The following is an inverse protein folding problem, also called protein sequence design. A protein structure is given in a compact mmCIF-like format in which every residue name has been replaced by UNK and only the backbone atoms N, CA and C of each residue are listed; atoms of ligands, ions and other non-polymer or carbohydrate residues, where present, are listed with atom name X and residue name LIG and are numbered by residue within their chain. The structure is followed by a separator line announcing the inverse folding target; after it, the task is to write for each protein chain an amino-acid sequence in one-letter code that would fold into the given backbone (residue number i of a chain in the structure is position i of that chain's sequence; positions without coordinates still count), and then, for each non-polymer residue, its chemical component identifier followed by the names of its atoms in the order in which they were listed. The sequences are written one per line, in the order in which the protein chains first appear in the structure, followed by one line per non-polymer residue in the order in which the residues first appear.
data_IF_648327467753
#
_entry.id   IF_648327467753
#
_cell.length_a   1.000
_cell.length_b   1.000
_cell.length_c   1.000
_cell.angle_alpha   90.00
_cell.angle_beta   90.00
_cell.angle_gamma   90.00
#
_symmetry.space_group_name_H-M   'P 1'
#
loop_
_entity.id
_entity.type
_entity.pdbx_description
1 polymer ?
#
# COMPACT_ATOMS: atom_id res chain seq x y z
N UNK A 1 -9.70 -25.79 0.80
CA UNK A 1 -10.03 -25.61 -1.06
C UNK A 1 -11.61 -24.72 -0.86
N UNK A 2 -11.58 -23.83 -1.70
CA UNK A 2 -12.77 -23.39 -2.17
C UNK A 2 -13.13 -23.53 -3.71
N UNK A 3 -14.53 -24.47 -4.01
CA UNK A 3 -14.90 -24.20 -5.37
C UNK A 3 -15.92 -23.31 -6.28
N UNK A 4 -15.57 -23.03 -7.08
CA UNK A 4 -15.97 -21.55 -7.66
C UNK A 4 -16.35 -22.08 -9.11
N UNK A 5 -17.72 -21.85 -9.60
CA UNK A 5 -18.20 -21.97 -10.67
C UNK A 5 -18.12 -20.62 -11.84
N UNK A 6 -17.97 -20.56 -12.61
CA UNK A 6 -18.04 -19.14 -13.88
C UNK A 6 -19.34 -19.66 -14.54
N UNK A 7 -19.53 -18.02 -14.75
CA UNK A 7 -21.09 -18.30 -15.47
C UNK A 7 -20.43 -17.13 -16.47
N UNK A 8 -21.88 -17.47 -17.27
CA UNK A 8 -21.54 -15.96 -18.68
C UNK A 8 -22.32 -14.66 -18.48
N UNK A 9 -22.09 -13.77 -19.03
CA UNK A 9 -23.27 -12.68 -18.78
C UNK A 9 -24.92 -12.56 -18.84
N UNK A 10 -25.65 -14.09 -19.18
CA UNK A 10 -26.80 -14.43 -19.12
C UNK A 10 -27.05 -15.31 -18.20
N UNK A 11 -25.82 -14.85 -17.26
CA UNK A 11 -26.62 -16.12 -15.73
C UNK A 11 -25.96 -17.62 -16.08
N UNK A 12 -25.56 -18.23 -17.21
CA UNK A 12 -25.70 -19.47 -17.29
C UNK A 12 -24.21 -20.29 -16.97
N UNK A 13 -24.23 -21.21 -16.45
CA UNK A 13 -22.68 -21.91 -16.25
C UNK A 13 -21.60 -21.90 -17.66
N UNK A 14 -20.58 -21.50 -17.56
CA UNK A 14 -19.63 -21.06 -18.57
C UNK A 14 -19.46 -22.79 -19.05
N UNK A 15 -19.23 -22.73 -20.46
CA UNK A 15 -18.41 -23.90 -21.15
C UNK A 15 -17.04 -24.26 -21.08
N UNK A 16 -16.39 -24.74 -20.33
CA UNK A 16 -14.75 -25.28 -20.13
C UNK A 16 -14.72 -26.58 -20.56
N UNK A 17 -14.36 -26.17 -22.09
CA UNK A 17 -14.22 -28.16 -22.79
C UNK A 17 -12.87 -28.51 -22.16
N UNK A 18 -11.69 -28.20 -22.37
CA UNK A 18 -10.64 -28.40 -21.46
C UNK A 18 -10.73 -27.75 -19.91
N UNK A 19 -10.68 -29.14 -19.36
CA UNK A 19 -10.17 -28.96 -17.85
C UNK A 19 -9.03 -30.22 -17.01
N UNK A 20 -8.69 -29.68 -15.82
CA UNK A 20 -7.78 -30.49 -15.23
C UNK A 20 -8.89 -31.45 -14.78
N UNK A 21 -8.14 -32.79 -15.15
CA UNK A 21 -8.74 -34.02 -14.34
C UNK A 21 -7.77 -34.28 -13.03
N UNK A 22 -9.03 -35.00 -12.11
CA UNK A 22 -8.47 -35.03 -10.86
C UNK A 22 -7.66 -36.74 -10.96
N UNK A 23 -6.59 -36.53 -10.48
CA UNK A 23 -5.93 -37.81 -10.19
C UNK A 23 -5.84 -38.38 -8.46
N UNK A 24 -6.86 -39.33 -8.16
CA UNK A 24 -7.15 -39.52 -6.58
C UNK A 24 -5.62 -40.15 -5.98
N UNK A 25 -5.21 -40.87 -6.90
CA UNK A 25 -4.14 -41.78 -6.25
C UNK A 25 -2.52 -40.40 -5.88
N UNK A 26 -2.92 -39.22 -6.20
CA UNK A 26 -1.65 -38.20 -6.40
C UNK A 26 -0.13 -39.12 -7.01
N UNK A 27 0.36 -38.06 -6.78
CA UNK A 27 1.73 -38.23 -7.10
C UNK A 27 2.44 -39.33 -6.79
N UNK A 28 3.85 -40.33 -7.11
CA UNK A 28 4.63 -40.76 -6.18
C UNK A 28 5.78 -39.92 -5.52
N UNK A 29 6.82 -40.38 -4.92
CA UNK A 29 7.72 -39.84 -4.20
C UNK A 29 8.69 -39.77 -5.79
N UNK A 30 9.45 -38.59 -6.33
CA UNK A 30 10.64 -38.64 -7.28
C UNK A 30 9.74 -38.46 -8.66
N UNK A 31 7.99 -38.26 -8.90
CA UNK A 31 7.47 -38.13 -9.78
C UNK A 31 7.71 -36.92 -9.87
N UNK A 32 7.59 -36.22 -11.74
CA UNK A 32 7.74 -35.10 -12.23
C UNK A 32 6.82 -34.17 -12.04
N UNK A 33 6.24 -33.54 -11.30
CA UNK A 33 4.97 -32.21 -11.40
C UNK A 33 5.40 -31.22 -11.74
N UNK A 34 4.23 -30.52 -12.67
CA UNK A 34 4.37 -29.10 -13.18
C UNK A 34 3.30 -28.26 -12.69
N UNK A 35 3.68 -26.94 -11.97
CA UNK A 35 2.59 -26.07 -11.31
C UNK A 35 2.30 -25.36 -12.43
N UNK A 36 0.89 -24.60 -13.20
CA UNK A 36 0.81 -23.29 -13.66
C UNK A 36 0.22 -22.39 -12.65
N UNK A 37 0.27 -21.27 -13.26
CA UNK A 37 -0.24 -20.13 -12.38
C UNK A 37 0.41 -18.55 -12.76
N UNK A 38 0.14 -17.83 -12.22
CA UNK A 38 0.61 -16.26 -12.08
C UNK A 38 1.42 -15.88 -10.97
N UNK A 39 2.25 -16.12 -11.01
CA UNK A 39 3.34 -15.80 -9.88
C UNK A 39 3.08 -14.41 -9.71
N UNK A 40 3.12 -13.25 -8.68
CA UNK A 40 2.91 -12.22 -8.68
C UNK A 40 3.85 -11.37 -9.08
N UNK A 41 5.09 -10.89 -8.20
CA UNK A 41 6.51 -10.71 -8.29
C UNK A 41 7.44 -11.40 -7.76
N UNK A 42 9.03 -11.39 -8.28
CA UNK A 42 9.71 -12.06 -7.85
C UNK A 42 10.99 -10.77 -8.20
N UNK A 43 12.42 -10.65 -7.25
CA UNK A 43 13.03 -9.70 -6.98
C UNK A 43 13.92 -10.72 -7.41
N UNK A 44 14.24 -11.54 -8.08
CA UNK A 44 15.58 -12.84 -8.59
C UNK A 44 16.81 -11.95 -8.66
N UNK A 45 16.93 -10.51 -9.08
CA UNK A 45 17.80 -9.77 -9.81
C UNK A 45 18.49 -8.35 -9.07
N UNK A 46 17.89 -8.31 -7.84
CA UNK A 46 18.20 -7.32 -7.05
C UNK A 46 19.86 -7.42 -6.96
N UNK A 47 20.60 -6.00 -7.29
CA UNK A 47 21.90 -6.18 -6.55
C UNK A 47 22.29 -6.14 -5.27
N UNK A 48 23.28 -6.40 -4.56
CA UNK A 48 24.01 -6.58 -3.78
C UNK A 48 23.53 -5.35 -2.87
N UNK A 49 23.20 -4.12 -3.27
CA UNK A 49 23.18 -2.53 -2.24
C UNK A 49 21.47 -2.98 -2.57
N UNK A 50 20.74 -3.15 -3.37
CA UNK A 50 19.01 -3.11 -3.04
C UNK A 50 19.02 -4.31 -1.98
N UNK A 51 19.71 -5.88 -1.85
CA UNK A 51 19.54 -6.02 -0.82
C UNK A 51 19.75 -5.92 0.44
N UNK A 52 21.12 -5.12 0.63
CA UNK A 52 21.33 -4.81 1.81
C UNK A 52 20.59 -3.37 2.33
N UNK A 53 19.80 -2.69 1.17
CA UNK A 53 19.12 -1.81 1.98
C UNK A 53 17.94 -2.19 1.93
N UNK A 54 17.52 -3.33 1.65
CA UNK A 54 16.08 -4.22 2.05
C UNK A 54 16.45 -4.64 3.63
N UNK A 55 17.48 -5.35 3.85
CA UNK A 55 17.96 -5.64 5.20
C UNK A 55 18.45 -4.66 6.17
N UNK A 56 18.91 -3.48 5.87
CA UNK A 56 19.35 -2.65 6.46
C UNK A 56 18.43 -1.79 7.05
N UNK A 57 17.38 -1.30 5.82
CA UNK A 57 16.71 -0.33 6.15
C UNK A 57 14.66 -0.70 5.97
N UNK A 58 14.72 -1.14 4.99
CA UNK A 58 13.29 -1.20 4.59
C UNK A 58 12.98 -2.30 5.43
N UNK A 59 12.82 -3.76 5.81
CA UNK A 59 12.69 -4.79 6.56
C UNK A 59 12.50 -4.42 7.84
N UNK A 60 13.62 -4.15 8.31
CA UNK A 60 13.35 -3.53 9.84
C UNK A 60 12.29 -2.36 10.31
N UNK A 61 12.05 -1.34 9.46
CA UNK A 61 11.48 -0.28 10.03
C UNK A 61 10.09 -0.65 9.61
N UNK A 62 10.02 -1.28 8.56
CA UNK A 62 8.37 -1.57 8.27
C UNK A 62 7.88 -2.66 9.34
N UNK A 63 9.02 -3.53 9.63
CA UNK A 63 8.44 -4.85 10.62
C UNK A 63 7.54 -4.00 12.25
N UNK A 64 8.97 -3.27 12.84
CA UNK A 64 8.42 -2.47 13.89
C UNK A 64 7.25 -1.49 13.70
N UNK A 65 7.23 -0.99 12.85
CA UNK A 65 5.38 -0.49 12.50
C UNK A 65 4.47 -1.41 12.79
N UNK A 66 4.90 -2.33 11.98
CA UNK A 66 3.32 -3.52 11.63
C UNK A 66 3.45 -4.26 13.04
N UNK A 67 4.77 -4.66 13.57
CA UNK A 67 4.18 -5.19 14.81
C UNK A 67 3.72 -4.20 15.98
N UNK A 68 3.86 -3.04 16.10
CA UNK A 68 2.81 -2.19 17.18
C UNK A 68 1.61 -2.29 16.91
N UNK A 69 1.25 -1.96 15.33
CA UNK A 69 0.09 -1.86 14.72
C UNK A 69 -0.75 -3.10 15.26
N UNK A 70 -0.05 -4.71 14.90
CA UNK A 70 -0.62 -5.99 14.83
C UNK A 70 -1.02 -5.62 16.75
N UNK A 71 -0.21 -5.47 17.82
CA UNK A 71 -0.78 -4.95 19.11
C UNK A 71 -2.02 -4.41 19.41
N UNK A 72 -2.26 -2.98 18.79
CA UNK A 72 -3.64 -2.22 18.51
C UNK A 72 -4.62 -3.09 18.06
N UNK A 73 -4.78 -3.45 16.96
CA UNK A 73 -5.48 -4.58 16.22
C UNK A 73 -5.99 -5.68 17.67
N UNK A 74 -5.06 -6.78 18.43
CA UNK A 74 -5.39 -7.57 19.03
C UNK A 74 -6.15 -6.91 20.56
N UNK A 75 -5.30 -6.04 20.94
CA UNK A 75 -6.06 -4.92 22.11
C UNK A 75 -7.61 -4.74 21.49
N UNK A 76 -7.57 -3.95 20.35
CA UNK A 76 -8.97 -3.53 19.33
C UNK A 76 -10.14 -5.01 19.62
N UNK A 77 -8.99 -5.92 19.02
CA UNK A 77 -10.45 -7.54 19.21
C UNK A 77 -10.65 -7.74 20.57
N UNK A 78 -10.24 -7.63 21.74
CA UNK A 78 -10.04 -8.05 22.87
C UNK A 78 -11.86 -7.50 23.45
N UNK A 79 -11.68 -6.01 22.79
CA UNK A 79 -12.87 -5.01 23.28
C UNK A 79 -14.00 -5.73 23.48
N UNK A 80 -14.51 -6.54 22.49
CA UNK A 80 -15.95 -7.75 22.26
C UNK A 80 -15.96 -8.53 20.94
N UNK A 81 -16.85 -8.94 20.92
CA UNK A 81 -17.41 -10.32 20.10
C UNK A 81 -17.44 -9.47 18.27
N UNK A 82 -18.17 -8.38 18.65
CA UNK A 82 -17.78 -7.06 17.19
C UNK A 82 -17.03 -6.29 16.84
N UNK A 83 -15.71 -6.12 18.01
CA UNK A 83 -14.66 -5.38 17.35
C UNK A 83 -13.63 -6.94 17.05
N UNK A 84 -13.57 -8.19 17.45
CA UNK A 84 -12.90 -9.17 16.89
C UNK A 84 -13.11 -9.28 15.52
N UNK A 85 -14.42 -9.36 15.22
CA UNK A 85 -15.21 -9.54 13.58
C UNK A 85 -14.74 -8.62 13.14
N UNK A 86 -14.39 -7.19 13.16
CA UNK A 86 -14.41 -5.74 12.82
C UNK A 86 -12.75 -6.14 11.80
N UNK A 87 -12.15 -6.70 13.19
CA UNK A 87 -10.52 -6.56 13.06
C UNK A 87 -9.71 -7.96 12.30
N UNK A 88 -10.39 -9.28 12.36
CA UNK A 88 -10.37 -10.07 12.29
C UNK A 88 -9.46 -10.20 10.56
N UNK A 89 -9.90 -9.93 9.62
CA UNK A 89 -9.49 -9.55 8.39
C UNK A 89 -8.09 -8.71 8.23
N UNK A 90 -8.25 -7.02 8.39
CA UNK A 90 -7.19 -6.48 8.76
C UNK A 90 -5.83 -7.50 9.53
N UNK A 91 -6.55 -7.76 10.74
CA UNK A 91 -5.14 -8.81 11.33
C UNK A 91 -4.92 -10.06 10.63
N UNK A 92 -5.67 -10.76 10.38
CA UNK A 92 -4.96 -11.59 10.12
C UNK A 92 -3.78 -11.21 8.49
N UNK A 93 -4.12 -10.19 7.56
CA UNK A 93 -3.11 -10.09 6.60
C UNK A 93 -2.16 -9.30 6.84
N UNK A 94 -2.19 -8.50 8.43
CA UNK A 94 -1.14 -7.96 8.77
C UNK A 94 -0.18 -8.85 9.43
N UNK A 95 -0.73 -9.84 10.37
CA UNK A 95 -0.15 -11.15 10.46
C UNK A 95 0.81 -12.35 9.73
N UNK A 96 0.41 -12.42 8.18
CA UNK A 96 0.53 -12.93 7.37
C UNK A 96 2.18 -12.09 6.55
N UNK A 97 1.64 -11.06 6.41
CA UNK A 97 2.71 -9.57 6.14
C UNK A 97 3.62 -9.77 6.72
N UNK A 98 3.73 -9.81 8.23
CA UNK A 98 4.73 -9.88 8.63
C UNK A 98 5.71 -11.58 9.15
N UNK A 99 5.08 -12.53 8.71
CA UNK A 99 5.33 -13.18 9.09
C UNK A 99 6.27 -14.03 7.45
N UNK A 100 5.99 -13.39 6.12
CA UNK A 100 6.55 -12.94 5.10
C UNK A 100 8.26 -12.32 5.32
N UNK A 101 7.87 -10.93 5.78
CA UNK A 101 8.85 -10.11 5.60
C UNK A 101 9.84 -10.36 6.73
N UNK A 102 9.29 -11.17 7.86
CA UNK A 102 10.31 -11.55 9.02
C UNK A 102 11.18 -12.73 8.53
N UNK A 103 10.39 -13.57 7.52
CA UNK A 103 11.39 -14.39 6.81
C UNK A 103 12.43 -14.24 5.75
N UNK A 104 11.88 -13.26 5.17
CA UNK A 104 12.80 -12.29 3.94
C UNK A 104 13.70 -11.61 5.36
N UNK A 105 13.80 -11.03 5.79
CA UNK A 105 14.87 -10.91 6.49
C UNK A 105 15.89 -11.75 7.38
N UNK A 106 15.17 -12.61 8.08
CA UNK A 106 16.19 -14.01 8.41
C UNK A 106 16.61 -14.53 7.14
N UNK A 107 16.12 -14.54 6.28
CA UNK A 107 16.99 -15.21 4.68
C UNK A 107 18.20 -13.53 4.48
N UNK A 108 18.29 -12.91 4.55
CA UNK A 108 19.16 -11.43 4.12
C UNK A 108 20.18 -11.62 5.51
N UNK A 109 19.98 -11.77 6.91
CA UNK A 109 20.60 -12.01 8.07
C UNK A 109 21.81 -13.42 7.76
N UNK A 110 21.36 -14.22 6.86
CA UNK A 110 21.54 -15.20 7.04
C UNK A 110 23.59 -15.22 5.59
N UNK A 111 24.26 -14.61 6.23
CA UNK A 111 25.66 -14.19 5.72
C UNK A 111 25.90 -14.99 4.25
N UNK A 112 25.62 -16.84 4.49
CA UNK A 112 25.58 -17.53 3.37
C UNK A 112 25.17 -17.28 1.64
N UNK A 113 23.89 -16.20 2.13
CA UNK A 113 22.82 -15.21 0.66
C UNK A 113 24.02 -14.69 0.33
N UNK A 114 24.06 -13.27 1.27
CA UNK A 114 24.20 -12.23 0.88
C UNK A 114 26.05 -12.19 0.54
N UNK A 115 27.02 -13.74 0.85
CA UNK A 115 27.65 -13.62 0.26
C UNK A 115 27.78 -14.36 -1.02
N UNK A 116 26.97 -15.45 -1.45
CA UNK A 116 27.06 -15.77 -2.64
C UNK A 116 26.14 -15.16 -3.57
N UNK A 117 25.48 -14.26 -3.63
CA UNK A 117 24.81 -12.93 -4.00
C UNK A 117 26.02 -11.75 -4.38
N UNK A 118 26.77 -11.57 -3.66
CA UNK A 118 28.06 -11.18 -3.71
C UNK A 118 28.78 -11.78 -5.08
N UNK A 119 28.96 -12.76 -4.77
CA UNK A 119 29.92 -13.54 -6.21
C UNK A 119 29.55 -13.54 -7.06
N UNK A 120 28.01 -13.68 -6.96
CA UNK A 120 27.65 -13.63 -8.52
C UNK A 120 27.41 -12.45 -9.36
N UNK A 121 27.28 -11.30 -8.22
CA UNK A 121 27.70 -9.83 -8.78
C UNK A 121 28.79 -9.67 -9.44
N UNK A 122 30.29 -9.87 -8.58
CA UNK A 122 31.53 -9.72 -9.28
C UNK A 122 31.61 -10.87 -10.01
N UNK A 123 30.98 -11.62 -9.86
CA UNK A 123 31.57 -12.61 -11.50
C UNK A 123 31.16 -12.28 -12.35
N UNK A 124 29.82 -11.18 -12.55
CA UNK A 124 28.73 -10.27 -13.50
C UNK A 124 29.87 -8.99 -14.28
N UNK A 125 30.06 -8.44 -13.04
CA UNK A 125 30.69 -7.21 -13.26
C UNK A 125 32.29 -7.39 -13.36
N UNK A 126 33.07 -9.10 -13.46
CA UNK A 126 34.20 -8.99 -14.81
C UNK A 126 33.97 -9.70 -15.48
N UNK A 127 32.72 -10.19 -15.34
CA UNK A 127 32.63 -10.41 -17.27
C UNK A 127 32.37 -9.31 -18.15
N UNK A 128 31.80 -8.17 -17.89
CA UNK A 128 31.72 -7.09 -18.33
C UNK A 128 32.94 -6.04 -18.50
N UNK A 129 33.81 -6.49 -17.57
CA UNK A 129 35.16 -5.26 -17.53
C UNK A 129 35.97 -5.94 -18.46
N UNK A 130 35.79 -7.68 -18.69
CA UNK A 130 36.57 -8.73 -20.05
C UNK A 130 36.10 -7.94 -21.43
N UNK A 131 34.73 -7.05 -21.62
CA UNK A 131 34.47 -6.71 -22.57
C UNK A 131 34.73 -5.57 -22.58
N UNK A 132 35.57 -4.58 -23.76
CA UNK A 132 35.52 -3.21 -23.10
C UNK A 132 34.34 -2.25 -24.30
N UNK A 133 33.90 -3.29 -25.10
CA UNK A 133 32.72 -2.36 -25.62
C UNK A 133 31.29 -2.21 -24.91
N UNK A 134 31.06 -3.72 -24.48
CA UNK A 134 30.09 -3.95 -23.18
C UNK A 134 30.26 -2.77 -22.45
N UNK A 135 31.32 -2.83 -21.44
CA UNK A 135 31.98 -2.23 -20.52
C UNK A 135 31.66 -0.49 -20.62
N UNK A 136 31.92 0.17 -22.11
CA UNK A 136 31.39 1.54 -22.77
C UNK A 136 30.15 1.72 -22.55
N UNK A 137 29.83 0.69 -23.13
CA UNK A 137 28.16 1.16 -23.61
C UNK A 137 27.44 0.73 -22.74
N UNK A 138 27.43 0.48 -21.24
CA UNK A 138 26.32 0.20 -20.20
C UNK A 138 26.46 1.20 -19.48
N UNK A 139 28.33 2.02 -19.10
CA UNK A 139 28.57 2.36 -17.80
C UNK A 139 28.94 1.98 -16.74
N UNK A 140 28.53 1.98 -15.25
CA UNK A 140 28.71 1.95 -14.20
C UNK A 140 27.22 1.77 -13.45
N UNK A 141 26.26 0.40 -14.34
CA UNK A 141 24.91 0.45 -13.86
C UNK A 141 25.00 0.25 -12.09
N UNK A 142 25.69 -0.73 -11.72
CA UNK A 142 25.89 -1.00 -10.28
C UNK A 142 25.99 -0.13 -9.05
N UNK A 143 26.81 1.31 -9.55
CA UNK A 143 27.51 2.49 -9.06
C UNK A 143 25.75 3.67 -8.40
N UNK A 144 25.73 3.25 -10.23
CA UNK A 144 24.23 4.03 -10.70
C UNK A 144 23.34 3.52 -9.37
N UNK A 145 23.39 1.95 -9.31
CA UNK A 145 22.11 1.41 -8.59
C UNK A 145 22.50 1.48 -6.76
N UNK A 146 23.25 1.83 -6.67
CA UNK A 146 24.11 2.04 -5.38
C UNK A 146 23.92 3.65 -4.72
N UNK A 147 23.86 4.35 -5.68
CA UNK A 147 23.34 6.14 -5.35
C UNK A 147 22.19 6.30 -5.14
N UNK A 148 21.31 5.02 -6.69
CA UNK A 148 19.21 5.45 -5.73
C UNK A 148 19.43 4.79 -4.71
N UNK A 149 19.80 3.80 -4.53
CA UNK A 149 19.62 3.30 -3.50
C UNK A 149 19.69 4.24 -2.14
N UNK A 150 21.00 5.08 -1.88
CA UNK A 150 20.81 5.98 -0.64
C UNK A 150 19.69 7.01 -1.03
N UNK A 151 19.96 7.59 -2.48
CA UNK A 151 18.85 8.58 -2.55
C UNK A 151 17.23 8.07 -1.50
N UNK A 152 16.80 6.65 -2.12
CA UNK A 152 15.97 6.09 -1.37
C UNK A 152 15.51 6.30 0.04
N UNK A 153 16.77 5.66 0.95
CA UNK A 153 17.03 5.76 2.18
C UNK A 153 16.76 7.09 2.67
N UNK A 154 17.27 7.97 2.15
CA UNK A 154 16.97 9.82 2.35
C UNK A 154 15.70 10.21 2.16
N UNK A 155 14.60 9.47 0.96
CA UNK A 155 13.32 9.82 0.93
C UNK A 155 12.45 8.65 1.68
N UNK A 156 12.93 7.67 2.26
CA UNK A 156 11.91 6.78 2.71
C UNK A 156 11.07 7.32 3.54
N UNK A 157 11.52 7.78 5.16
CA UNK A 157 10.30 8.34 5.85
C UNK A 157 9.28 9.00 5.18
N UNK A 158 9.85 10.74 4.35
CA UNK A 158 8.57 11.20 3.56
C UNK A 158 7.76 10.38 3.06
N UNK A 159 8.39 9.71 2.02
CA UNK A 159 7.80 8.79 0.70
C UNK A 159 6.56 8.18 1.94
N UNK A 160 7.36 7.03 2.91
CA UNK A 160 6.51 5.84 3.23
C UNK A 160 5.13 7.07 4.17
N UNK A 161 5.41 7.95 4.87
CA UNK A 161 4.45 8.33 5.89
C UNK A 161 3.37 8.89 4.55
N UNK A 162 3.57 9.95 3.71
CA UNK A 162 2.80 10.93 2.97
C UNK A 162 2.01 10.00 1.49
N UNK A 163 3.24 9.63 0.61
CA UNK A 163 3.12 8.73 -0.76
C UNK A 163 2.71 7.45 -0.31
N UNK A 164 3.15 6.33 0.38
CA UNK A 164 2.33 5.21 0.91
C UNK A 164 1.03 5.97 2.02
N UNK A 165 0.99 6.71 2.36
CA UNK A 165 -0.08 7.10 3.26
C UNK A 165 -0.22 6.04 4.28
N UNK A 166 1.14 5.40 4.93
CA UNK A 166 1.30 5.53 6.39
C UNK A 166 0.82 6.34 7.65
N UNK A 167 0.86 7.46 7.11
CA UNK A 167 0.65 8.23 8.14
C UNK A 167 -0.78 8.61 8.16
N UNK A 168 -1.52 7.99 7.52
CA UNK A 168 -2.97 7.55 6.61
C UNK A 168 -3.81 6.56 6.64
N UNK A 169 -3.36 5.76 7.14
CA UNK A 169 -3.94 4.70 7.52
C UNK A 169 -5.55 4.71 7.79
N UNK A 170 -6.52 5.15 6.68
CA UNK A 170 -7.82 5.28 6.98
C UNK A 170 -8.37 4.88 5.39
N UNK A 171 -9.42 3.90 5.20
CA UNK A 171 -9.97 3.85 4.23
C UNK A 171 -10.76 5.03 3.66
N UNK A 172 -11.34 6.13 4.62
CA UNK A 172 -11.79 7.40 4.37
C UNK A 172 -10.69 8.51 4.00
N UNK A 173 -9.62 8.02 4.31
CA UNK A 173 -8.51 9.18 3.80
C UNK A 173 -8.16 8.37 2.14
N UNK A 174 -8.42 7.61 1.90
CA UNK A 174 -7.83 6.82 0.68
C UNK A 174 -8.91 6.71 -0.65
N UNK A 175 -10.42 6.80 -0.01
CA UNK A 175 -11.32 7.56 -0.64
C UNK A 175 -10.96 8.98 -1.20
N UNK A 176 -10.77 9.74 -0.35
CA UNK A 176 -10.54 11.48 -0.45
C UNK A 176 -9.55 11.71 -1.22
N UNK A 177 -8.14 11.24 -1.14
CA UNK A 177 -7.17 10.88 -1.87
C UNK A 177 -7.61 10.77 -2.95
N UNK A 178 -8.42 9.71 -3.58
CA UNK A 178 -8.68 8.90 -4.97
C UNK A 178 -9.61 9.82 -5.89
N UNK A 179 -10.61 10.28 -5.02
CA UNK A 179 -11.75 11.16 -5.17
C UNK A 179 -10.80 12.89 -5.76
N UNK A 180 -10.15 13.18 -4.68
CA UNK A 180 -9.54 14.51 -5.40
C UNK A 180 -8.46 14.21 -6.91
N UNK A 181 -7.90 13.51 -6.49
CA UNK A 181 -6.66 13.25 -7.62
C UNK A 181 -6.98 12.68 -8.84
N UNK A 182 -8.78 12.14 -8.98
CA UNK A 182 -9.39 11.25 -9.91
C UNK A 182 -10.15 12.86 -10.64
N UNK A 183 -10.28 13.66 -9.80
CA UNK A 183 -10.80 15.07 -10.45
C UNK A 183 -10.28 15.55 -10.78
N UNK A 184 -8.91 16.15 -10.22
CA UNK A 184 -7.54 16.62 -11.10
C UNK A 184 -6.80 15.50 -12.16
N UNK A 185 -6.91 14.61 -12.55
CA UNK A 185 -6.39 13.71 -13.23
C UNK A 185 -7.59 13.78 -14.93
N UNK A 186 -8.69 13.19 -14.83
CA UNK A 186 -9.38 13.75 -15.57
C UNK A 186 -9.61 14.57 -16.14
N UNK A 187 -9.38 15.77 -16.02
CA UNK A 187 -9.58 17.08 -16.89
C UNK A 187 -7.97 17.21 -17.48
N UNK A 188 -7.37 15.99 -17.26
CA UNK A 188 -5.99 15.95 -18.73
C UNK A 188 -5.88 15.17 -19.60
N UNK A 189 -5.97 14.87 -20.82
CA UNK A 189 -5.66 14.04 -21.58
C UNK A 189 -5.11 12.37 -21.04
N UNK A 190 -5.77 11.34 -21.69
CA UNK A 190 -5.05 9.89 -20.91
C UNK A 190 -3.77 9.80 -20.90
N UNK A 191 -3.05 10.35 -21.65
CA UNK A 191 -1.39 10.58 -21.66
C UNK A 191 -0.58 11.00 -20.68
N UNK A 192 -1.18 12.02 -20.64
CA UNK A 192 -0.53 12.96 -19.26
C UNK A 192 -1.24 12.70 -17.76
N UNK A 193 -2.02 12.03 -18.06
CA UNK A 193 -2.44 11.57 -16.17
C UNK A 193 -1.18 10.64 -15.56
N UNK A 194 -1.33 10.59 -14.06
CA UNK A 194 -1.26 9.57 -13.55
C UNK A 194 -1.46 8.11 -14.07
N UNK A 195 -0.58 6.88 -13.98
CA UNK A 195 -1.08 6.01 -14.66
C UNK A 195 -2.33 5.23 -14.11
N UNK A 196 -2.42 5.47 -12.71
CA UNK A 196 -3.47 4.99 -11.98
C UNK A 196 -4.70 5.72 -11.97
N UNK A 197 -4.43 6.67 -12.76
CA UNK A 197 -6.27 7.17 -13.39
C UNK A 197 -6.25 7.60 -14.97
N UNK A 198 -5.23 6.45 -15.73
CA UNK A 198 -5.29 6.85 -17.10
C UNK A 198 -6.93 5.76 -17.58
N UNK A 199 -7.37 6.13 -18.45
CA UNK A 199 -8.58 5.27 -18.98
C UNK A 199 -8.76 4.08 -18.94
N UNK A 200 -7.94 3.12 -19.14
CA UNK A 200 -7.70 1.70 -18.82
C UNK A 200 -8.05 1.13 -17.19
N UNK A 201 -7.54 1.98 -16.23
CA UNK A 201 -7.69 1.49 -14.63
C UNK A 201 -8.63 2.46 -14.39
N UNK A 202 -9.85 3.87 -14.77
CA UNK A 202 -10.87 4.42 -14.85
C UNK A 202 -11.90 3.37 -13.88
N UNK A 203 -12.35 2.58 -14.76
CA UNK A 203 -13.62 1.76 -14.21
C UNK A 203 -13.26 1.06 -12.66
N UNK A 204 -11.97 0.24 -13.09
CA UNK A 204 -11.84 -0.34 -11.77
C UNK A 204 -11.28 0.46 -10.75
N UNK A 205 -10.72 1.67 -10.84
CA UNK A 205 -11.36 2.74 -9.55
C UNK A 205 -12.44 3.52 -9.60
N UNK A 206 -12.64 3.77 -10.05
CA UNK A 206 -14.40 4.16 -9.70
C UNK A 206 -15.36 2.82 -9.12
N UNK A 207 -15.17 1.49 -9.44
CA UNK A 207 -15.89 0.51 -9.05
C UNK A 207 -15.17 0.38 -7.45
N UNK A 208 -13.80 0.06 -7.33
CA UNK A 208 -13.52 0.05 -5.87
C UNK A 208 -13.91 0.97 -4.83
N UNK A 209 -13.44 2.69 -5.74
CA UNK A 209 -14.21 3.52 -4.71
C UNK A 209 -15.18 4.00 -4.39
N UNK A 210 -16.11 3.47 -5.01
CA UNK A 210 -17.61 3.82 -5.38
C UNK A 210 -18.29 2.44 -4.19
N UNK A 211 -17.92 1.06 -4.04
CA UNK A 211 -18.23 -0.06 -3.55
C UNK A 211 -18.83 -0.09 -2.24
N UNK A 212 -20.22 -0.54 -1.94
CA UNK A 212 -20.64 -0.66 -0.60
C UNK A 212 -19.84 -1.19 0.14
N UNK A 213 -18.51 -1.00 0.70
CA UNK A 213 -17.88 -1.94 1.54
C UNK A 213 -17.98 -1.13 3.15
N UNK A 214 -18.31 -1.74 3.94
CA UNK A 214 -18.45 -1.10 5.19
C UNK A 214 -17.10 -0.58 5.64
N UNK A 215 -17.66 0.57 6.32
CA UNK A 215 -16.34 1.48 7.25
C UNK A 215 -16.87 1.39 8.33
N UNK A 216 -15.97 1.39 9.54
CA UNK A 216 -16.22 0.51 11.29
C UNK A 216 -15.42 2.12 11.47
N UNK A 217 -15.81 2.82 12.26
CA UNK A 217 -15.30 4.67 12.27
C UNK A 217 -14.82 4.14 13.47
N UNK A 218 -14.63 3.09 14.73
CA UNK A 218 -13.58 3.00 15.52
C UNK A 218 -12.55 2.35 15.26
N UNK A 219 -12.37 1.32 13.85
CA UNK A 219 -11.22 0.61 13.67
C UNK A 219 -10.48 2.09 12.66
N UNK A 220 -11.14 2.96 12.04
CA UNK A 220 -10.68 3.96 11.22
C UNK A 220 -10.14 5.03 12.32
N UNK A 221 -10.53 5.17 13.67
CA UNK A 221 -10.02 6.03 13.77
C UNK A 221 -8.53 5.61 15.07
N UNK A 222 -8.84 4.18 15.25
CA UNK A 222 -7.54 3.35 15.38
C UNK A 222 -6.46 3.90 14.35
N UNK A 223 -6.67 3.34 13.28
CA UNK A 223 -5.57 2.81 12.25
C UNK A 223 -5.47 4.20 12.09
N UNK A 224 -6.03 5.50 11.95
CA UNK A 224 -5.53 6.88 11.46
C UNK A 224 -4.67 7.75 12.42
N UNK A 225 -5.21 7.39 13.88
CA UNK A 225 -4.57 7.99 15.20
C UNK A 225 -3.00 7.38 15.10
N UNK A 226 -2.64 5.52 14.75
CA UNK A 226 -1.53 5.12 14.51
C UNK A 226 -1.05 5.65 13.71
N UNK A 227 -1.28 6.15 12.61
CA UNK A 227 -0.49 6.23 11.76
C UNK A 227 0.41 7.92 11.81
N UNK A 228 -1.03 8.62 12.35
CA UNK A 228 -0.24 9.89 12.62
C UNK A 228 0.45 9.95 13.67
N UNK A 229 0.65 9.66 14.87
CA UNK A 229 1.37 9.06 15.81
C UNK A 229 3.03 8.70 15.60
N UNK A 230 3.15 7.15 14.70
CA UNK A 230 4.10 7.09 13.95
C UNK A 230 4.49 8.28 13.29
N UNK A 231 3.37 8.86 12.53
CA UNK A 231 4.47 10.08 11.54
C UNK A 231 4.75 11.07 12.54
N UNK A 232 4.11 11.71 13.49
CA UNK A 232 5.19 12.25 14.48
C UNK A 232 6.42 12.21 15.19
N UNK A 233 5.90 10.59 15.35
CA UNK A 233 7.41 10.15 16.03
C UNK A 233 8.58 9.97 14.94
N UNK A 234 8.29 9.83 14.10
CA UNK A 234 9.22 9.27 12.57
C UNK A 234 10.08 10.44 11.60
N UNK A 235 8.81 11.48 11.28
CA UNK A 235 9.41 12.53 11.09
C UNK A 235 9.62 13.79 11.91
N UNK A 236 9.79 13.78 12.85
CA UNK A 236 9.84 14.84 13.93
C UNK A 236 9.02 15.31 14.15
N UNK A 237 8.73 16.50 15.16
CA UNK A 237 7.39 17.65 15.62
C UNK A 237 7.64 18.55 14.93
N UNK A 238 8.50 18.65 13.90
CA UNK A 238 8.58 19.84 13.29
C UNK A 238 8.63 20.17 11.85
N UNK A 239 8.28 18.48 11.65
CA UNK A 239 8.26 18.06 10.31
C UNK A 239 6.95 19.29 9.65
N UNK A 240 6.91 19.79 8.33
CA UNK A 240 6.00 20.91 8.10
C UNK A 240 4.57 20.22 8.00
N UNK A 241 4.57 19.12 7.55
CA UNK A 241 3.17 17.92 7.81
C UNK A 241 2.58 18.33 9.38
N UNK A 242 3.62 17.96 9.59
CA UNK A 242 3.67 17.54 11.59
C UNK A 242 2.71 18.15 12.19
N UNK A 243 3.46 19.63 11.85
CA UNK A 243 3.13 21.04 12.60
C UNK A 243 1.65 21.18 11.92
N UNK A 244 1.61 21.30 10.39
CA UNK A 244 0.37 21.68 9.92
C UNK A 244 -0.86 20.88 10.23
N UNK A 245 -0.82 19.41 11.38
CA UNK A 245 -2.06 18.44 11.26
C UNK A 245 -2.17 18.51 12.75
N UNK A 246 -0.87 18.60 13.98
CA UNK A 246 -0.77 18.57 15.26
C UNK A 246 -0.64 19.31 15.98
N UNK A 247 -0.73 20.52 15.12
CA UNK A 247 -0.14 21.92 16.21
C UNK A 247 -1.49 21.94 17.37
N UNK A 248 -2.81 21.46 17.03
CA UNK A 248 -3.79 21.88 17.74
C UNK A 248 -4.31 20.47 18.52
N UNK A 249 -4.02 19.67 17.44
CA UNK A 249 -4.23 18.53 17.98
C UNK A 249 -3.50 17.25 18.58
N UNK A 250 -3.72 16.19 19.43
CA UNK A 250 -3.23 15.20 19.20
C UNK A 250 -3.43 14.11 18.08
N UNK A 251 -2.69 13.02 17.77
CA UNK A 251 -2.80 12.08 16.67
C UNK A 251 -4.65 11.31 17.00
N UNK A 252 -5.14 11.08 18.28
CA UNK A 252 -6.13 10.45 18.89
C UNK A 252 -7.26 11.48 17.94
N UNK A 253 -7.58 12.82 18.86
CA UNK A 253 -8.56 13.91 18.71
C UNK A 253 -8.67 14.84 17.39
N UNK A 254 -7.54 14.40 16.18
CA UNK A 254 -7.62 14.48 15.21
C UNK A 254 -8.12 13.56 14.40
N UNK A 255 -7.82 12.29 14.89
CA UNK A 255 -8.64 10.88 13.96
C UNK A 255 -10.14 11.42 14.01
N UNK A 256 -10.43 11.34 15.40
CA UNK A 256 -11.92 11.30 15.71
C UNK A 256 -12.33 12.59 15.12
N UNK A 257 -11.99 13.99 15.60
CA UNK A 257 -12.53 14.86 14.35
C UNK A 257 -12.88 14.73 12.70
N UNK A 258 -11.78 13.86 12.12
CA UNK A 258 -11.83 13.40 10.35
C UNK A 258 -12.65 12.66 10.35
N UNK A 259 -13.03 11.12 11.36
CA UNK A 259 -13.49 10.11 11.16
C UNK A 259 -14.95 10.50 11.07
N UNK A 260 -15.52 11.56 12.49
CA UNK A 260 -16.77 11.72 13.00
C UNK A 260 -17.38 12.69 11.66
N UNK A 261 -16.67 13.53 11.55
CA UNK A 261 -16.54 14.70 10.56
C UNK A 261 -16.65 14.16 8.98
N UNK A 262 -16.77 12.82 8.79
CA UNK A 262 -16.54 12.12 7.27
C UNK A 262 -18.21 11.62 6.69
N UNK A 263 -18.33 11.86 5.59
CA UNK A 263 -19.67 11.65 5.08
C UNK A 263 -19.10 10.18 4.20
N UNK A 264 -17.45 10.32 3.83
CA UNK A 264 -17.11 9.13 2.93
C UNK A 264 -17.35 7.85 3.13
N UNK A 265 -18.35 7.31 4.43
CA UNK A 265 -18.33 6.26 4.19
C UNK A 265 -19.55 5.93 3.68
N UNK A 266 -20.49 6.77 3.28
CA UNK A 266 -21.52 6.67 1.94
C UNK A 266 -21.02 6.41 0.76
N UNK A 267 -21.17 5.10 0.47
CA UNK A 267 -20.81 4.82 -1.17
C UNK A 267 -21.59 5.69 -2.08
N UNK A 268 -22.91 6.07 -1.74
CA UNK A 268 -24.11 7.22 -2.24
C UNK A 268 -23.27 8.42 -2.57
N UNK A 269 -22.63 9.00 -1.65
CA UNK A 269 -21.98 10.30 -1.75
C UNK A 269 -20.63 9.73 -2.67
N UNK A 270 -20.35 9.10 -1.98
CA UNK A 270 -18.28 8.62 -3.20
C UNK A 270 -18.86 9.04 -4.54
N UNK A 271 -20.21 8.02 -5.19
CA UNK A 271 -20.83 8.18 -6.22
C UNK A 271 -20.82 8.97 -6.43
N UNK A 272 -21.34 10.12 -6.54
CA UNK A 272 -21.76 11.55 -6.68
C UNK A 272 -20.67 12.56 -6.83
N UNK A 273 -19.67 12.13 -5.62
CA UNK A 273 -18.33 13.10 -5.69
C UNK A 273 -17.28 12.54 -6.80
N UNK A 274 -17.45 11.26 -7.27
CA UNK A 274 -16.85 10.59 -8.64
C UNK A 274 -17.23 10.92 -10.10
N UNK A 275 -18.64 10.84 -10.11
CA UNK A 275 -19.34 11.03 -11.30
C UNK A 275 -19.53 12.71 -11.40
N UNK A 276 -19.28 13.65 -10.50
CA UNK A 276 -19.41 15.35 -11.16
C UNK A 276 -18.04 16.39 -10.78
N UNK A 277 -17.32 15.31 -10.74
CA UNK A 277 -15.78 15.67 -10.96
C UNK A 277 -15.51 16.83 -10.21
N UNK A 278 -14.74 17.94 -10.86
CA UNK A 278 -14.13 19.10 -9.69
C UNK A 278 -15.31 20.12 -9.42
N UNK A 279 -16.28 20.01 -9.40
CA UNK A 279 -17.34 20.86 -9.83
C UNK A 279 -18.03 20.20 -8.37
N UNK A 280 -18.31 19.39 -7.91
CA UNK A 280 -18.29 18.51 -6.98
C UNK A 280 -17.29 18.60 -5.40
N UNK A 281 -16.33 18.92 -5.37
CA UNK A 281 -15.23 19.11 -4.31
C UNK A 281 -15.56 20.53 -4.02
N UNK A 282 -15.65 22.00 -4.79
CA UNK A 282 -16.27 23.28 -4.15
C UNK A 282 -17.22 22.96 -3.71
N UNK A 283 -18.63 22.76 -4.08
CA UNK A 283 -20.19 22.24 -3.49
C UNK A 283 -19.39 21.24 -1.75
N UNK A 284 -18.65 20.07 -1.96
CA UNK A 284 -18.45 19.51 -0.59
C UNK A 284 -18.20 20.41 0.21
N UNK A 285 -16.96 21.27 0.03
CA UNK A 285 -16.18 22.55 0.64
C UNK A 285 -16.73 23.57 0.82
N UNK A 286 -17.85 24.18 0.44
CA UNK A 286 -19.00 25.08 1.17
C UNK A 286 -19.77 24.61 2.19
N UNK A 287 -19.94 23.26 1.45
CA UNK A 287 -20.98 22.47 2.18
C UNK A 287 -20.55 22.16 3.83
N UNK A 288 -19.27 21.70 4.08
CA UNK A 288 -18.58 22.05 5.13
C UNK A 288 -18.29 23.22 5.99
N UNK A 289 -17.82 24.91 5.26
CA UNK A 289 -18.04 25.64 5.84
C UNK A 289 -19.11 26.27 5.78
N UNK A 290 -20.43 26.35 5.57
CA UNK A 290 -22.10 26.20 6.47
C UNK A 290 -22.46 25.53 7.57
N UNK A 291 -21.50 24.32 7.90
CA UNK A 291 -22.15 23.43 8.74
C UNK A 291 -20.69 23.81 10.02
N UNK A 292 -19.76 24.26 10.03
CA UNK A 292 -19.08 24.71 10.96
C UNK A 292 -18.35 26.22 10.89
N UNK A 293 -19.16 27.12 10.98
CA UNK A 293 -18.47 28.51 10.58
C UNK A 293 -17.44 28.94 11.73
N UNK A 294 -17.15 28.12 12.77
CA UNK A 294 -15.42 28.28 13.56
C UNK A 294 -14.70 28.02 12.67
N UNK A 295 -14.48 27.32 11.54
CA UNK A 295 -13.40 26.85 11.21
C UNK A 295 -12.21 28.07 10.27
N UNK A 296 -13.15 28.92 10.11
CA UNK A 296 -12.48 29.74 9.12
C UNK A 296 -12.11 31.18 9.85
N UNK A 297 -12.26 31.01 11.59
CA UNK A 297 -11.33 32.27 12.08
C UNK A 297 -10.06 31.81 12.29
N UNK A 298 -9.72 30.33 12.18
CA UNK A 298 -8.24 29.42 12.42
C UNK A 298 -7.80 29.48 11.07
N UNK A 299 -8.56 29.74 10.21
CA UNK A 299 -6.73 29.83 8.90
C UNK A 299 -6.64 31.28 8.45
N UNK A 300 -6.87 32.38 9.38
CA UNK A 300 -6.40 33.27 8.67
C UNK A 300 -5.45 33.65 9.72
N UNK A 301 -5.37 33.17 10.79
CA UNK A 301 -4.33 33.67 11.59
C UNK A 301 -2.98 32.47 11.51
#
# INVERSE_FOLDING_TARGET
MSVLRAYTGDGKPAATPAYLRIRPEGPQAGEVVFVSGHPGTTDRLLSVAELETLRNVGLPRWLLRAAELRGRYIEFGKTGAEASRIVEDPLNFLENAIKVRRKQLDALLDDRLLKAKRLEEEALRARVAADPQLAAAIGEPWSDIARAELREQELYLPYTFLEQGAGFNSHLFTYARTLLRAAAERTKPSTDRLREYRDTALSRLAQRTTAPVPVYPALEKLTLSFGLERMREWLGPDAPIVRALLTRDSPDTLAARLVDGSELADPALRRRLWDGGAASDDRARAQRRRRSPRAEEELRG
#
